data_IF_097650452430
#
_entry.id   IF_097650452430
#
_cell.length_a   1.000
_cell.length_b   1.000
_cell.length_c   1.000
_cell.angle_alpha   90.00
_cell.angle_beta   90.00
_cell.angle_gamma   90.00
#
_symmetry.space_group_name_H-M   'P 1'
#
loop_
_entity.id
_entity.type
_entity.pdbx_description
1 polymer ?
#
# COMPACT_ATOMS: atom_id res chain seq x y z
N UNK A 1 -4.78 -2.76 -44.84
CA UNK A 1 -4.91 -3.24 -43.93
C UNK A 1 -4.64 -2.50 -42.63
N UNK A 2 -4.95 -2.07 -41.68
CA UNK A 2 -4.96 -0.62 -40.57
C UNK A 2 -5.40 -1.82 -39.15
N UNK A 3 -4.42 -2.48 -38.43
CA UNK A 3 -4.01 -3.33 -37.51
C UNK A 3 -4.41 -2.30 -36.54
N UNK A 4 -6.11 -1.94 -35.73
CA UNK A 4 -5.99 -0.93 -34.48
C UNK A 4 -5.17 -2.00 -33.59
N UNK A 5 -4.39 -1.48 -33.27
CA UNK A 5 -3.81 -1.73 -31.35
C UNK A 5 -4.80 -1.33 -30.59
N UNK A 6 -5.31 -2.29 -30.29
CA UNK A 6 -6.07 -1.37 -28.61
C UNK A 6 -5.40 -1.78 -27.83
N UNK A 7 -5.20 -0.21 -27.24
CA UNK A 7 -3.78 -0.39 -26.09
C UNK A 7 -4.84 -0.58 -24.87
N UNK A 8 -5.27 -2.12 -24.64
CA UNK A 8 -5.71 -2.21 -23.19
C UNK A 8 -5.18 -1.37 -22.05
N UNK A 9 -5.51 -1.07 -21.45
CA UNK A 9 -5.71 0.33 -20.37
C UNK A 9 -5.15 -1.04 -19.25
N UNK A 10 -4.01 -1.37 -18.96
CA UNK A 10 -3.50 -2.30 -17.84
C UNK A 10 -4.27 -1.41 -16.46
N UNK A 11 -5.00 -2.36 -16.04
CA UNK A 11 -5.93 -1.96 -14.45
C UNK A 11 -4.79 -1.30 -13.58
N UNK A 12 -4.78 -0.59 -12.98
CA UNK A 12 -4.05 0.11 -12.14
C UNK A 12 -3.70 -0.95 -10.85
N UNK A 13 -1.92 -1.46 -10.92
CA UNK A 13 -1.14 -1.81 -10.14
C UNK A 13 -1.66 -1.02 -8.84
N UNK A 14 -3.10 -1.07 -8.17
CA UNK A 14 -2.85 -0.63 -6.91
C UNK A 14 -3.66 -1.41 -5.78
N UNK A 15 -3.13 -0.66 -4.41
CA UNK A 15 -3.52 -1.56 -3.17
C UNK A 15 -4.43 0.37 -2.47
N UNK A 16 -5.85 -0.90 -1.66
CA UNK A 16 -6.51 0.51 -1.45
C UNK A 16 -6.62 -0.30 0.21
N UNK A 17 -6.45 -1.09 0.42
CA UNK A 17 -6.81 -0.76 2.07
C UNK A 17 -4.89 -2.41 2.17
N UNK A 18 -4.20 -2.44 3.70
CA UNK A 18 -3.15 -3.42 3.42
C UNK A 18 -3.24 -4.17 4.79
N UNK A 19 -2.54 -5.23 4.86
CA UNK A 19 -2.29 -5.84 6.22
C UNK A 19 -0.72 -5.92 6.72
N UNK A 20 0.00 -5.20 7.79
CA UNK A 20 1.25 -5.06 7.66
C UNK A 20 1.19 -6.11 9.08
N UNK A 21 2.25 -7.25 8.53
CA UNK A 21 2.47 -7.95 8.76
C UNK A 21 4.51 -7.98 9.52
N UNK A 22 4.75 -7.96 11.10
CA UNK A 22 6.13 -7.64 11.63
C UNK A 22 6.60 -9.00 11.89
N UNK A 23 7.49 -9.09 10.92
CA UNK A 23 8.44 -10.46 10.79
C UNK A 23 9.63 -9.85 11.48
N UNK A 24 10.74 -8.67 11.80
CA UNK A 24 11.39 -8.75 12.13
C UNK A 24 11.84 -8.72 13.76
N UNK A 25 12.96 -8.20 14.28
CA UNK A 25 12.95 -9.16 15.57
C UNK A 25 12.52 -8.05 16.76
N UNK A 26 12.36 -6.78 16.58
CA UNK A 26 11.74 -5.64 17.08
C UNK A 26 10.52 -5.12 16.87
N UNK A 27 10.07 -4.76 17.99
CA UNK A 27 8.74 -3.65 17.06
C UNK A 27 9.49 -2.20 16.51
N UNK A 28 7.94 -2.17 15.58
CA UNK A 28 8.69 -1.58 14.25
C UNK A 28 7.52 0.06 14.28
N UNK A 29 7.42 0.96 13.64
CA UNK A 29 7.08 2.47 13.37
C UNK A 29 6.94 2.35 12.07
N UNK A 30 5.34 2.26 11.70
CA UNK A 30 4.96 1.91 10.08
C UNK A 30 4.19 2.98 9.77
N UNK A 31 5.01 3.77 8.61
CA UNK A 31 4.24 4.80 7.96
C UNK A 31 3.48 4.51 6.94
N UNK A 32 2.39 4.42 6.69
CA UNK A 32 2.03 4.36 5.14
C UNK A 32 1.55 5.29 4.38
N UNK A 33 1.80 5.61 3.25
CA UNK A 33 1.32 7.01 2.79
C UNK A 33 0.48 6.66 1.51
N UNK A 34 -1.00 7.43 1.32
CA UNK A 34 -2.00 7.42 0.15
C UNK A 34 -1.78 7.97 -0.32
N UNK A 35 -1.69 8.20 -1.81
CA UNK A 35 -1.46 8.96 -3.12
C UNK A 35 -2.55 10.30 -2.67
N UNK A 36 -2.03 11.51 -2.90
CA UNK A 36 -3.02 12.46 -3.21
C UNK A 36 -3.65 12.27 -4.70
N UNK A 37 -4.78 12.80 -4.62
CA UNK A 37 -5.50 12.82 -6.12
C UNK A 37 -6.34 13.89 -6.28
N UNK A 38 -5.87 14.29 -7.48
CA UNK A 38 -6.57 16.01 -7.47
C UNK A 38 -5.99 17.27 -6.05
N UNK A 39 -7.08 17.58 -5.93
CA UNK A 39 -7.64 18.31 -5.04
C UNK A 39 -7.32 17.69 -3.25
N UNK A 40 -7.65 16.27 -3.35
CA UNK A 40 -7.29 15.99 -2.20
C UNK A 40 -5.33 15.41 -2.01
N UNK A 41 -5.25 16.47 -0.89
CA UNK A 41 -3.75 15.56 -0.07
C UNK A 41 -3.39 14.84 0.08
N UNK A 42 -2.28 13.83 0.22
CA UNK A 42 -1.65 12.64 0.30
C UNK A 42 -2.36 12.45 1.30
N UNK A 43 -2.47 11.31 2.70
CA UNK A 43 -3.00 11.00 3.91
C UNK A 43 -1.86 10.27 4.18
N UNK A 44 -1.64 10.17 5.86
CA UNK A 44 -0.28 9.55 6.19
C UNK A 44 -1.26 8.81 7.46
N UNK A 45 -0.99 7.35 7.82
CA UNK A 45 -1.43 6.78 8.55
C UNK A 45 -0.35 5.97 9.40
N UNK A 46 -0.23 6.33 10.45
CA UNK A 46 1.46 5.76 11.16
C UNK A 46 0.63 4.77 12.09
N UNK A 47 1.12 3.77 12.50
CA UNK A 47 1.28 2.96 13.35
C UNK A 47 2.29 1.99 13.67
N UNK A 48 2.37 1.21 15.20
CA UNK A 48 3.27 0.79 15.40
C UNK A 48 2.88 -0.27 15.82
N UNK A 49 4.02 -1.51 15.19
CA UNK A 49 3.58 -2.81 15.24
C UNK A 49 4.60 -3.84 15.87
N UNK A 50 4.04 -4.32 17.02
CA UNK A 50 4.93 -4.97 17.52
C UNK A 50 5.46 -6.54 17.07
N UNK A 51 6.55 -7.12 17.86
CA UNK A 51 7.12 -8.10 16.80
C UNK A 51 6.41 -9.67 16.82
N UNK A 52 5.97 -10.04 15.69
CA UNK A 52 5.70 -11.03 15.62
C UNK A 52 3.96 -10.71 15.51
N UNK A 53 3.73 -9.28 15.40
CA UNK A 53 2.28 -9.12 15.14
C UNK A 53 1.69 -8.86 14.06
N UNK A 54 0.12 -8.48 13.82
CA UNK A 54 0.31 -8.05 12.55
C UNK A 54 -0.81 -6.80 12.95
N UNK A 55 -1.17 -5.63 11.93
CA UNK A 55 -1.86 -4.81 11.98
C UNK A 55 -2.59 -4.71 10.87
N UNK A 56 -3.98 -4.43 10.98
CA UNK A 56 -4.69 -3.72 9.30
C UNK A 56 -4.67 -2.53 9.22
N UNK A 57 -4.49 -2.00 8.08
CA UNK A 57 -4.90 -0.78 7.71
C UNK A 57 -5.74 -0.26 6.65
N UNK A 58 -6.96 0.31 6.79
CA UNK A 58 -7.93 0.51 6.58
C UNK A 58 -8.05 1.48 4.98
N UNK A 59 -8.62 1.19 3.78
CA UNK A 59 -8.63 2.11 3.10
C UNK A 59 -9.64 3.68 3.26
N UNK A 60 -8.84 4.47 3.12
CA UNK A 60 -8.55 5.92 2.62
C UNK A 60 -9.80 6.23 1.53
N UNK A 61 -10.95 6.94 1.92
CA UNK A 61 -12.22 7.36 1.08
C UNK A 61 -12.03 8.67 1.12
N UNK A 62 -12.44 9.42 -0.41
CA UNK A 62 -12.73 10.58 -0.48
C UNK A 62 -13.53 10.98 -1.52
N UNK A 63 -14.43 12.05 -1.33
CA UNK A 63 -15.67 12.58 -2.25
C UNK A 63 -15.10 13.26 -3.56
N UNK A 64 -15.35 12.81 -5.11
CA UNK A 64 -15.12 13.63 -6.15
C UNK A 64 -16.53 14.15 -6.13
N UNK A 65 -16.24 15.49 -6.56
CA UNK A 65 -17.51 15.80 -7.75
C UNK A 65 -19.26 16.24 -6.96
N UNK A 66 -20.29 16.59 -7.35
CA UNK A 66 -20.96 16.62 -7.01
C UNK A 66 -22.13 14.95 -6.79
N UNK A 67 -21.34 14.07 -7.08
CA UNK A 67 -21.91 12.46 -6.93
C UNK A 67 -21.22 11.81 -5.57
N UNK A 68 -22.46 11.31 -4.89
CA UNK A 68 -22.25 11.02 -3.58
C UNK A 68 -21.36 9.41 -3.94
N UNK A 69 -20.42 9.50 -4.94
CA UNK A 69 -20.05 8.38 -5.25
C UNK A 69 -18.51 8.42 -4.66
N UNK A 70 -18.18 7.61 -3.46
CA UNK A 70 -16.81 7.32 -2.63
C UNK A 70 -15.88 7.01 -4.09
N UNK A 71 -14.66 7.77 -3.80
CA UNK A 71 -13.22 7.35 -4.42
C UNK A 71 -11.90 6.87 -3.50
N UNK A 72 -11.53 5.77 -3.87
CA UNK A 72 -10.60 5.21 -3.02
C UNK A 72 -9.06 5.61 -3.50
N UNK A 73 -8.36 6.27 -1.83
CA UNK A 73 -6.93 6.55 -2.06
C UNK A 73 -6.47 5.07 -2.18
N UNK A 74 -5.33 5.53 -3.15
CA UNK A 74 -4.14 4.17 -3.08
C UNK A 74 -2.97 4.32 -2.11
N UNK A 75 -2.58 3.41 -2.08
CA UNK A 75 -0.95 3.10 -0.84
C UNK A 75 -0.04 3.75 -2.09
N UNK A 76 1.02 4.40 -1.72
CA UNK A 76 1.86 4.82 -2.03
C UNK A 76 3.24 4.05 -1.83
N UNK A 77 3.68 4.58 -0.54
CA UNK A 77 4.33 4.65 -0.02
C UNK A 77 4.70 3.46 1.65
N UNK A 78 5.43 2.67 1.38
CA UNK A 78 5.50 2.51 2.77
C UNK A 78 6.66 2.48 3.41
N UNK A 79 7.05 2.96 5.22
CA UNK A 79 8.27 3.31 5.35
C UNK A 79 7.84 2.69 6.92
N UNK A 80 9.16 1.86 6.70
CA UNK A 80 9.63 1.50 8.61
C UNK A 80 10.48 2.03 8.92
N UNK A 81 10.44 2.84 9.93
CA UNK A 81 11.49 3.26 11.07
C UNK A 81 11.49 2.46 11.86
N UNK A 82 12.79 2.05 12.30
CA UNK A 82 13.43 1.25 13.30
C UNK A 82 13.70 1.38 14.54
N UNK A 83 13.69 1.16 15.41
CA UNK A 83 14.62 1.46 16.98
C UNK A 83 15.94 1.95 16.83
N UNK A 84 16.80 1.43 15.66
CA UNK A 84 18.05 2.07 15.75
C UNK A 84 18.37 3.09 14.83
N UNK A 85 17.29 3.50 14.20
CA UNK A 85 17.27 4.91 13.87
C UNK A 85 17.37 4.60 12.09
N UNK A 86 17.64 3.28 11.97
CA UNK A 86 17.75 2.92 10.12
C UNK A 86 15.78 3.11 9.84
N UNK A 87 15.57 3.66 8.94
CA UNK A 87 14.72 3.75 7.81
C UNK A 87 14.96 2.91 6.17
N UNK A 88 13.43 2.25 6.21
CA UNK A 88 13.50 1.21 4.75
C UNK A 88 12.47 1.73 4.37
N UNK A 89 12.18 1.67 2.84
CA UNK A 89 11.03 2.21 2.24
C UNK A 89 10.90 1.03 0.75
N UNK A 90 9.26 0.84 0.66
CA UNK A 90 8.83 0.40 -0.61
C UNK A 90 7.76 1.30 -0.82
N UNK A 91 8.32 1.82 -2.38
CA UNK A 91 7.46 2.41 -3.55
C UNK A 91 6.45 1.53 -4.15
N UNK A 92 5.32 2.10 -4.55
CA UNK A 92 4.09 1.71 -5.81
C UNK A 92 5.03 1.64 -6.87
N UNK A 93 4.82 0.99 -7.80
CA UNK A 93 4.20 -0.40 -8.18
C UNK A 93 5.23 -1.20 -6.80
N UNK A 94 4.13 -2.00 -6.37
CA UNK A 94 4.39 -2.91 -5.22
C UNK A 94 4.51 -4.41 -6.58
N UNK A 95 5.84 -5.39 -6.29
CA UNK A 95 5.56 -6.35 -6.58
C UNK A 95 4.60 -7.24 -6.79
N UNK A 96 4.42 -7.95 -7.28
CA UNK A 96 2.99 -9.19 -7.76
C UNK A 96 0.95 -8.20 -7.66
N UNK A 97 1.45 -7.09 -7.53
CA UNK A 97 0.13 -6.27 -7.62
C UNK A 97 -0.14 -6.28 -9.06
N UNK A 98 -1.45 -7.03 -9.96
CA UNK A 98 -1.33 -6.46 -11.12
C UNK A 98 -2.79 -5.73 -11.55
N UNK A 99 -3.98 -5.80 -10.72
CA UNK A 99 -4.76 -5.31 -10.41
C UNK A 99 -5.15 -4.38 -9.06
N UNK A 100 -6.14 -3.60 -8.97
CA UNK A 100 -7.19 -2.91 -7.74
C UNK A 100 -7.03 -4.72 -6.66
N UNK A 101 -6.52 -4.14 -5.33
CA UNK A 101 -6.67 -4.73 -4.60
C UNK A 101 -7.08 -4.27 -3.12
N UNK A 102 -7.57 -4.83 -2.36
CA UNK A 102 -7.61 -4.77 -0.89
C UNK A 102 -6.80 -6.13 0.07
N UNK A 103 -6.51 -5.91 1.00
CA UNK A 103 -5.97 -6.27 2.11
C UNK A 103 -4.50 -7.27 1.83
N UNK A 104 -3.69 -6.41 0.92
CA UNK A 104 -2.61 -6.80 0.06
C UNK A 104 -1.61 -6.72 1.52
N UNK A 105 -0.64 -8.39 1.82
CA UNK A 105 0.39 -8.41 2.59
C UNK A 105 1.60 -7.41 2.28
N UNK A 106 1.62 -6.71 3.58
CA UNK A 106 3.61 -6.30 3.57
C UNK A 106 3.69 -7.24 4.98
N UNK A 107 4.86 -7.99 4.34
CA UNK A 107 5.75 -8.21 5.80
C UNK A 107 7.00 -7.24 5.72
N UNK A 108 7.25 -7.28 7.05
CA UNK A 108 8.26 -6.27 7.09
C UNK A 108 9.24 -7.46 8.22
N UNK A 109 11.10 -7.24 7.50
CA UNK A 109 11.96 -7.87 7.80
C UNK A 109 12.82 -6.99 8.28
N UNK A 110 13.76 -8.05 9.09
CA UNK A 110 15.31 -7.46 9.24
C UNK A 110 16.48 -6.00 8.54
N UNK A 111 15.77 -6.28 7.33
CA UNK A 111 16.35 -5.34 6.13
C UNK A 111 15.24 -5.15 4.89
N UNK A 112 14.16 -5.71 5.08
CA UNK A 112 13.47 -5.52 4.03
C UNK A 112 11.87 -5.53 4.24
N UNK A 113 11.46 -4.99 3.02
CA UNK A 113 9.78 -5.18 3.31
C UNK A 113 9.13 -6.24 1.73
N UNK A 114 8.33 -6.75 1.97
CA UNK A 114 7.99 -8.01 1.41
C UNK A 114 6.60 -7.51 0.82
N UNK A 115 5.93 -7.30 -0.38
CA UNK A 115 4.95 -7.43 -1.00
C UNK A 115 4.21 -8.72 -1.38
N UNK A 116 3.37 -9.18 -0.56
CA UNK A 116 2.80 -10.43 -0.48
C UNK A 116 1.06 -10.60 -1.04
N UNK A 117 1.14 -11.45 -2.05
CA UNK A 117 -0.48 -11.79 -2.76
C UNK A 117 -0.86 -12.23 -1.41
N UNK A 118 -2.30 -12.41 -1.03
CA UNK A 118 -2.83 -13.03 -0.16
C UNK A 118 -3.34 -14.81 -0.43
N UNK A 119 -3.39 -14.38 -1.88
CA UNK A 119 -3.78 -15.54 -2.06
C UNK A 119 -2.77 -16.61 -2.71
N UNK A 120 -1.80 -16.62 -3.25
CA UNK A 120 -0.86 -17.22 -3.44
C UNK A 120 0.03 -17.51 -2.41
N UNK A 121 -0.22 -19.20 -1.86
CA UNK A 121 -0.02 -20.18 -1.23
C UNK A 121 1.50 -21.07 -1.65
#
# INVERSE_FOLDING_TARGET
MSTKVGFGVRAPAAIYACLIKNNSDAEVDVQIQFAGIEDHHAEIADIEVARGEEQRVDEKEFEHGDSDGKCHKTVELIRVRRYDGSTIELKAPFDGVTSPKKDWIFEIYNDSIKSVDPNKK
#
